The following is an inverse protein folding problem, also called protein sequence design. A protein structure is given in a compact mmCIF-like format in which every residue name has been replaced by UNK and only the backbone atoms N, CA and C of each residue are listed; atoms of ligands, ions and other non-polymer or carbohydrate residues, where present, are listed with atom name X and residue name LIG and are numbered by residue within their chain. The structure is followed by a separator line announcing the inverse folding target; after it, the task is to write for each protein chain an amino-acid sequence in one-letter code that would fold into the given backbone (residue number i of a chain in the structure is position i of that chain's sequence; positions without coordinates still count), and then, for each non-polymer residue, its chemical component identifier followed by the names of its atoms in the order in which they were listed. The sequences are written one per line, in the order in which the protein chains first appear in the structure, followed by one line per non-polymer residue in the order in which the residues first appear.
data_IF_164911782468
#
_entry.id   IF_164911782468
#
_cell.length_a   1.000
_cell.length_b   1.000
_cell.length_c   1.000
_cell.angle_alpha   90.00
_cell.angle_beta   90.00
_cell.angle_gamma   90.00
#
_symmetry.space_group_name_H-M   'P 1'
#
loop_
_entity.id
_entity.type
_entity.pdbx_description
1 polymer ?
#
# COMPACT_ATOMS: atom_id res chain seq x y z
N UNK A 1 -22.20 -19.75 1.47
CA UNK A 1 -21.38 -19.70 0.81
C UNK A 1 -20.58 -18.98 0.27
N UNK A 2 -19.36 -18.93 -0.23
CA UNK A 2 -18.41 -17.44 -0.23
C UNK A 2 -18.78 -16.38 0.63
N UNK A 3 -19.80 -15.40 0.30
CA UNK A 3 -20.06 -14.26 1.20
C UNK A 3 -19.55 -14.42 2.87
N UNK A 4 -19.93 -15.41 3.41
CA UNK A 4 -19.74 -15.80 4.64
C UNK A 4 -18.45 -15.78 5.56
N UNK A 5 -17.56 -16.80 4.44
CA UNK A 5 -16.21 -16.88 4.64
C UNK A 5 -15.57 -15.60 4.62
N UNK A 6 -16.07 -14.29 3.12
CA UNK A 6 -15.28 -12.99 3.89
C UNK A 6 -15.32 -12.52 4.87
N UNK A 7 -16.48 -12.07 5.38
CA UNK A 7 -17.12 -11.90 6.59
C UNK A 7 -17.08 -12.43 7.76
N UNK A 8 -16.59 -13.52 7.64
CA UNK A 8 -15.51 -14.72 8.77
C UNK A 8 -14.19 -14.23 9.24
N UNK A 9 -13.58 -14.14 8.15
CA UNK A 9 -12.10 -13.52 7.98
C UNK A 9 -11.74 -12.13 8.39
N UNK A 10 -13.34 -11.46 7.74
CA UNK A 10 -12.65 -9.64 8.64
C UNK A 10 -13.30 -9.65 9.49
N UNK A 11 -13.98 -10.58 10.66
CA UNK A 11 -14.21 -10.10 11.78
C UNK A 11 -13.15 -11.05 12.33
N UNK A 12 -12.73 -12.18 12.48
CA UNK A 12 -11.48 -12.28 12.95
C UNK A 12 -10.15 -11.64 12.63
N UNK A 13 -9.63 -11.09 11.53
CA UNK A 13 -8.98 -10.03 11.49
C UNK A 13 -9.02 -8.76 12.24
N UNK A 14 -10.27 -7.92 12.71
CA UNK A 14 -11.00 -7.07 13.94
C UNK A 14 -10.70 -7.52 14.99
N UNK A 15 -10.85 -8.50 15.22
CA UNK A 15 -10.64 -8.95 17.28
C UNK A 15 -9.64 -8.92 16.84
N UNK A 16 -8.59 -9.71 16.30
CA UNK A 16 -7.30 -9.79 16.57
C UNK A 16 -6.29 -8.31 16.38
N UNK A 17 -6.85 -7.56 15.64
CA UNK A 17 -6.15 -5.95 15.37
C UNK A 17 -6.53 -5.58 17.05
N UNK A 18 -7.95 -5.77 17.31
CA UNK A 18 -8.20 -4.95 18.41
C UNK A 18 -7.23 -5.74 19.57
N UNK A 19 -7.00 -6.71 19.75
CA UNK A 19 -6.17 -7.64 20.91
C UNK A 19 -4.99 -7.44 21.02
N UNK A 20 -4.39 -6.60 19.95
CA UNK A 20 -2.75 -5.93 19.61
C UNK A 20 -3.28 -4.32 19.68
N UNK A 21 -4.22 -4.14 19.94
CA UNK A 21 -3.85 -2.65 19.85
C UNK A 21 -4.20 -1.68 18.73
N UNK A 22 -4.27 -2.57 17.73
CA UNK A 22 -4.52 -2.30 15.94
C UNK A 22 -5.85 -1.08 15.96
N UNK A 23 -5.39 -0.09 15.64
CA UNK A 23 -6.70 0.60 15.56
C UNK A 23 -7.30 0.91 14.24
N UNK A 24 -8.34 0.57 13.57
CA UNK A 24 -8.70 1.21 12.24
C UNK A 24 -8.39 0.50 11.34
N UNK A 25 -7.93 -1.01 11.15
CA UNK A 25 -6.98 -1.72 10.04
C UNK A 25 -8.02 -2.34 9.59
N UNK A 26 -8.58 -2.66 8.26
CA UNK A 26 -8.52 -3.27 7.43
C UNK A 26 -8.37 -4.29 6.90
N UNK A 27 -8.57 -5.75 6.42
CA UNK A 27 -7.65 -6.31 5.17
C UNK A 27 -7.37 -6.04 4.08
N UNK A 28 -8.28 -5.16 3.66
CA UNK A 28 -7.53 -3.82 2.42
C UNK A 28 -6.44 -3.39 2.38
N UNK A 29 -5.81 -2.82 3.41
CA UNK A 29 -4.67 -2.55 3.40
C UNK A 29 -4.00 -2.91 3.71
N UNK A 30 -3.71 -4.66 3.83
CA UNK A 30 -2.94 -5.40 3.56
C UNK A 30 -2.12 -5.50 1.64
N UNK A 31 -3.91 -5.00 1.09
CA UNK A 31 -3.39 -4.97 -0.38
C UNK A 31 -2.90 -3.61 -0.77
N UNK A 32 -2.83 -2.51 0.07
CA UNK A 32 -2.05 -1.39 0.07
C UNK A 32 -0.74 -1.14 -0.05
N UNK A 33 -0.43 -2.12 1.39
CA UNK A 33 0.96 -2.20 1.76
C UNK A 33 1.85 -3.04 0.75
N UNK A 34 1.34 -4.50 0.36
CA UNK A 34 1.91 -5.09 -0.54
C UNK A 34 2.13 -4.24 -2.06
N UNK A 35 1.10 -3.31 -2.86
CA UNK A 35 1.68 -2.61 -3.70
C UNK A 35 2.08 -1.28 -3.67
N UNK A 36 2.86 -0.96 -2.39
CA UNK A 36 3.48 0.26 -2.06
C UNK A 36 5.08 -0.54 -1.95
N UNK A 37 5.39 -1.51 -1.24
CA UNK A 37 6.25 -2.33 -1.50
C UNK A 37 7.08 -3.01 -2.26
N UNK A 38 6.38 -3.44 -3.65
CA UNK A 38 6.43 -4.22 -4.62
C UNK A 38 6.76 -2.81 -5.57
N UNK A 39 5.99 -1.80 -5.36
CA UNK A 39 6.46 -0.82 -6.38
C UNK A 39 7.87 0.17 -6.16
N UNK A 40 8.16 -0.23 -4.64
CA UNK A 40 9.58 0.69 -4.43
C UNK A 40 10.52 -0.59 -4.42
N UNK A 41 9.98 -1.87 -4.91
CA UNK A 41 11.24 -3.07 -4.91
C UNK A 41 11.49 -2.39 -6.46
N UNK A 42 10.59 -2.43 -7.81
CA UNK A 42 10.61 -2.54 -9.15
C UNK A 42 10.75 -1.41 -9.60
N UNK A 43 9.64 -0.35 -9.38
CA UNK A 43 9.73 0.67 -10.31
C UNK A 43 8.70 1.10 -11.00
N UNK A 44 8.14 -0.40 -11.10
CA UNK A 44 7.39 -0.62 -12.45
C UNK A 44 5.46 -0.48 -11.82
N UNK A 45 5.02 0.71 -12.34
CA UNK A 45 3.60 0.64 -11.77
C UNK A 45 2.91 -0.05 -12.57
N UNK A 46 3.13 -0.40 -13.55
CA UNK A 46 2.20 -1.60 -14.93
C UNK A 46 2.28 -3.10 -14.08
N UNK A 47 3.61 -3.51 -13.66
CA UNK A 47 3.94 -4.62 -13.16
C UNK A 47 3.15 -4.82 -12.04
N UNK A 48 2.63 -3.69 -10.89
CA UNK A 48 1.75 -3.75 -9.90
C UNK A 48 0.81 -4.11 -10.58
N UNK A 49 0.40 -3.24 -10.93
CA UNK A 49 -1.22 -3.05 -11.69
C UNK A 49 -1.62 -4.06 -12.17
N UNK A 50 -0.77 -5.25 -13.08
CA UNK A 50 -1.20 -6.36 -12.65
C UNK A 50 -1.08 -7.30 -11.91
N UNK A 51 0.11 -7.47 -11.32
CA UNK A 51 0.01 -8.38 -9.84
C UNK A 51 -1.15 -8.23 -8.84
N UNK A 52 -1.94 -7.18 -8.97
CA UNK A 52 -2.71 -6.49 -8.13
C UNK A 52 -4.59 -7.03 -8.94
N UNK A 53 -4.19 -6.99 -9.80
CA UNK A 53 -5.60 -7.26 -11.18
C UNK A 53 -6.45 -6.23 -11.44
N UNK A 54 -5.76 -4.89 -11.16
CA UNK A 54 -6.30 -4.01 -11.55
C UNK A 54 -7.13 -3.84 -13.23
N UNK A 55 -8.29 -3.55 -13.60
CA UNK A 55 -8.40 -3.36 -14.65
C UNK A 55 -7.74 -1.84 -15.32
N UNK A 56 -7.35 -0.81 -14.76
CA UNK A 56 -6.58 0.75 -14.81
C UNK A 56 -5.62 0.85 -13.95
N UNK A 57 -4.44 0.97 -14.78
CA UNK A 57 -3.10 1.77 -13.54
C UNK A 57 -3.56 2.92 -13.25
N UNK A 58 -4.69 3.89 -13.34
CA UNK A 58 -5.09 5.53 -12.48
C UNK A 58 -5.22 4.80 -11.30
N UNK A 59 -5.97 3.71 -10.95
CA UNK A 59 -6.43 3.22 -9.57
C UNK A 59 -4.91 2.83 -9.16
N UNK A 60 -3.65 2.39 -9.71
CA UNK A 60 -2.76 1.89 -9.10
C UNK A 60 -1.62 2.84 -8.80
N UNK A 61 -1.72 3.85 -9.60
CA UNK A 61 -0.73 5.66 -9.40
C UNK A 61 -1.66 6.17 -7.98
N UNK A 62 -1.96 6.20 -7.44
CA UNK A 62 -2.42 5.95 -6.12
C UNK A 62 -0.81 5.85 -5.21
N UNK A 63 -0.62 4.68 -5.65
CA UNK A 63 0.59 3.95 -4.27
C UNK A 63 1.96 4.83 -4.91
N UNK A 64 1.60 5.71 -6.17
CA UNK A 64 3.48 6.46 -6.35
C UNK A 64 3.50 7.78 -5.47
N UNK A 65 1.91 8.41 -5.19
CA UNK A 65 2.10 9.64 -4.29
C UNK A 65 2.50 9.38 -3.48
N UNK A 66 3.30 9.23 -2.66
CA UNK A 66 4.15 8.98 -1.43
C UNK A 66 5.13 10.21 -1.07
N UNK A 67 5.49 10.22 -0.08
CA UNK A 67 6.57 11.45 0.31
C UNK A 67 7.83 9.77 0.73
N UNK A 68 9.37 10.65 0.11
CA UNK A 68 10.16 9.31 -0.17
C UNK A 68 10.52 9.35 1.03
N UNK A 69 10.70 10.37 1.87
CA UNK A 69 11.23 10.07 3.07
C UNK A 69 10.60 9.57 4.61
N UNK A 70 8.87 9.73 4.54
CA UNK A 70 8.19 8.23 4.97
C UNK A 70 8.46 7.06 4.49
N UNK A 71 8.59 6.55 3.18
CA UNK A 71 9.05 5.88 2.16
C UNK A 71 10.02 5.24 3.21
N UNK A 72 10.91 5.54 3.16
CA UNK A 72 12.29 5.05 3.70
C UNK A 72 12.19 4.95 4.93
N UNK A 73 11.21 5.54 6.19
CA UNK A 73 11.13 5.00 7.46
C UNK A 73 10.58 4.09 7.49
N UNK A 74 9.78 3.39 6.88
CA UNK A 74 8.62 2.54 6.69
C UNK A 74 9.13 1.28 5.73
N UNK A 75 9.74 1.35 5.15
CA UNK A 75 10.03 0.09 4.82
C UNK A 75 12.12 1.15 4.08
N UNK A 76 12.53 0.37 5.26
CA UNK A 76 13.88 0.42 4.87
C UNK A 76 14.70 -0.36 3.95
N UNK A 77 13.95 -1.76 3.53
CA UNK A 77 14.72 -2.76 2.96
C UNK A 77 14.18 -2.51 1.51
N UNK A 78 12.95 -2.09 1.12
CA UNK A 78 12.25 -1.90 -0.24
C UNK A 78 12.83 -0.61 -0.31
N UNK A 79 13.06 0.35 -0.09
CA UNK A 79 13.10 2.01 0.24
C UNK A 79 14.87 2.21 -0.81
N UNK A 80 15.44 0.80 -0.54
CA UNK A 80 16.62 0.71 -1.29
C UNK A 80 16.76 1.38 -2.44
N UNK A 81 15.95 1.17 -3.34
CA UNK A 81 16.38 1.54 -4.89
C UNK A 81 16.11 2.98 -4.92
N UNK A 82 15.58 3.66 -3.70
CA UNK A 82 15.54 5.36 -3.57
C UNK A 82 16.56 6.35 -2.97
N UNK A 83 17.70 5.48 -2.86
CA UNK A 83 18.83 5.53 -2.06
C UNK A 83 20.25 6.05 -3.37
N UNK A 84 19.71 5.40 -4.83
CA UNK A 84 20.97 5.15 -5.44
C UNK A 84 20.27 6.32 -6.91
N UNK A 85 19.70 7.49 -6.38
CA UNK A 85 19.53 8.57 -7.31
C UNK A 85 18.57 8.30 -8.38
N UNK A 86 17.67 7.51 -8.04
CA UNK A 86 16.59 6.86 -8.98
C UNK A 86 15.21 8.12 -9.47
N UNK A 87 14.74 8.79 -10.24
CA UNK A 87 13.79 9.17 -10.97
C UNK A 87 13.28 10.04 -9.57
N UNK A 88 13.39 11.61 -9.28
CA UNK A 88 12.43 12.88 -8.72
C UNK A 88 11.49 12.74 -9.76
N UNK A 89 10.27 12.13 -8.96
CA UNK A 89 8.98 12.71 -9.61
C UNK A 89 8.35 14.60 -8.92
N UNK A 90 9.08 14.94 -9.88
CA UNK A 90 8.91 16.73 -9.75
C UNK A 90 7.56 16.93 -9.65
N UNK A 91 6.74 17.35 -8.48
CA UNK A 91 5.71 17.37 -8.38
C UNK A 91 5.08 17.08 -6.93
N UNK A 92 5.28 18.11 -6.03
CA UNK A 92 4.76 17.94 -4.75
C UNK A 92 3.44 18.14 -4.73
N UNK A 93 2.68 17.53 -4.33
CA UNK A 93 0.91 17.84 -4.73
C UNK A 93 0.97 16.96 -2.85
N UNK A 94 0.30 17.78 -1.76
CA UNK A 94 0.23 17.77 -0.63
C UNK A 94 -0.86 16.27 -1.17
N UNK A 95 -0.43 15.17 -0.45
CA UNK A 95 -1.06 13.75 -0.74
C UNK A 95 -1.80 13.09 0.33
N UNK A 96 -3.18 13.71 -0.54
CA UNK A 96 -4.08 13.77 0.40
C UNK A 96 -4.79 11.75 0.97
N UNK A 97 -3.50 10.75 0.65
CA UNK A 97 -3.69 9.58 1.09
C UNK A 97 -3.07 9.35 2.30
N UNK A 98 -3.96 8.92 3.07
CA UNK A 98 -4.41 9.03 4.58
C UNK A 98 -4.49 7.77 4.85
N UNK A 99 -2.69 7.24 4.83
CA UNK A 99 -2.27 6.12 5.77
C UNK A 99 -3.58 5.13 6.80
N UNK A 100 -4.61 4.82 6.81
CA UNK A 100 -5.24 4.61 7.81
C UNK A 100 -6.69 5.16 8.47
N UNK A 101 -7.19 6.23 7.25
CA UNK A 101 -8.20 6.46 7.03
C UNK A 101 -9.41 5.47 6.34
N UNK A 102 -9.81 4.06 6.44
CA UNK A 102 -10.25 3.10 5.96
C UNK A 102 -11.35 2.78 7.31
#
# INVERSE_FOLDING_TARGET
TERCAVKHFSRIWSDTCKKVGLEKRKMHNLRHTFAVMEWLRTGDIYLVCKKLGHSSVTTTEIYTKFEESELRKHFPIEAVRLCDGGQVLEGSQATNYNYGKA
#
